data_IF_844319945155
#
_entry.id   IF_844319945155
#
_cell.length_a   1.000
_cell.length_b   1.000
_cell.length_c   1.000
_cell.angle_alpha   90.00
_cell.angle_beta   90.00
_cell.angle_gamma   90.00
#
_symmetry.space_group_name_H-M   'P 1'
#
loop_
_entity.id
_entity.type
_entity.pdbx_description
1 polymer ?
#
# COMPACT_ATOMS: atom_id res chain seq x y z
N UNK A 1 -5.15 -11.80 19.91
CA UNK A 1 -4.77 -10.13 19.51
C UNK A 1 -4.37 -9.28 20.10
N UNK A 2 -3.23 -9.09 20.47
CA UNK A 2 -2.36 -8.53 21.57
C UNK A 2 -3.20 -6.64 20.90
N UNK A 3 -3.88 -6.04 21.73
CA UNK A 3 -4.07 -4.70 21.40
C UNK A 3 -3.15 -3.58 21.22
N UNK A 4 -2.80 -2.68 20.51
CA UNK A 4 -1.89 -1.92 20.27
C UNK A 4 -1.34 -1.23 21.60
N UNK A 5 -0.49 -0.82 21.93
CA UNK A 5 0.01 -1.01 23.60
C UNK A 5 0.24 0.53 23.49
N UNK A 6 -0.85 1.66 23.70
CA UNK A 6 -0.58 2.79 24.24
C UNK A 6 -0.38 3.26 25.67
N UNK A 7 0.77 3.97 25.99
CA UNK A 7 1.24 4.78 27.02
C UNK A 7 1.16 6.18 26.98
N UNK A 8 1.00 6.89 28.35
CA UNK A 8 1.37 8.27 28.34
C UNK A 8 2.77 8.60 29.13
N UNK A 9 3.38 9.80 28.70
CA UNK A 9 4.78 10.03 29.01
C UNK A 9 4.23 10.66 30.03
N UNK A 10 5.73 11.48 30.87
CA UNK A 10 5.80 12.30 31.64
C UNK A 10 4.65 13.60 31.52
N UNK A 11 5.06 13.98 30.24
CA UNK A 11 4.50 14.93 30.32
C UNK A 11 3.10 15.00 29.20
N UNK A 12 2.50 14.19 29.30
CA UNK A 12 0.73 14.04 29.26
C UNK A 12 1.06 13.32 27.74
N UNK A 13 2.26 13.11 26.91
CA UNK A 13 2.15 13.00 25.77
C UNK A 13 1.46 11.43 25.71
N UNK A 14 0.11 10.85 24.90
CA UNK A 14 0.01 9.65 24.45
C UNK A 14 0.74 8.91 22.84
N UNK A 15 1.34 7.86 23.53
CA UNK A 15 2.39 6.95 22.35
C UNK A 15 2.26 6.25 22.08
N UNK A 16 2.78 5.29 20.82
CA UNK A 16 2.76 3.61 21.22
C UNK A 16 4.15 3.12 21.35
N UNK A 17 3.98 2.32 22.35
CA UNK A 17 5.06 1.93 22.69
C UNK A 17 5.40 0.91 21.73
N UNK A 18 6.22 0.68 20.68
CA UNK A 18 6.60 -0.15 19.63
C UNK A 18 7.27 -1.18 19.77
N UNK A 19 8.62 -0.79 20.47
CA UNK A 19 9.41 -1.93 21.08
C UNK A 19 9.39 -1.98 22.75
N UNK A 20 8.18 -1.67 23.19
CA UNK A 20 8.11 -2.49 24.35
C UNK A 20 8.65 -2.08 25.69
N UNK A 21 9.54 -1.52 25.82
CA UNK A 21 10.61 -0.93 26.87
C UNK A 21 10.06 0.19 27.46
N UNK A 22 8.33 0.63 27.38
CA UNK A 22 7.93 1.64 28.35
C UNK A 22 8.43 3.07 28.41
N UNK A 23 9.11 3.43 27.26
CA UNK A 23 9.67 4.62 27.26
C UNK A 23 9.06 4.96 25.96
N UNK A 24 9.08 6.78 26.07
CA UNK A 24 8.49 6.96 24.39
C UNK A 24 10.06 7.78 23.79
N UNK A 25 10.39 6.77 23.22
CA UNK A 25 11.66 6.89 22.51
C UNK A 25 10.91 8.31 21.12
N UNK A 26 11.90 8.63 20.51
CA UNK A 26 11.79 9.88 19.74
C UNK A 26 10.99 9.37 18.46
N UNK A 27 11.56 8.14 18.11
CA UNK A 27 11.02 7.92 16.40
C UNK A 27 9.24 7.11 16.88
N UNK A 28 8.88 7.01 18.49
CA UNK A 28 7.29 7.19 19.05
C UNK A 28 6.48 8.37 19.67
N UNK A 29 7.62 8.91 19.49
CA UNK A 29 7.07 10.50 19.87
C UNK A 29 6.02 11.53 18.48
N UNK A 30 5.11 11.26 18.31
CA UNK A 30 4.11 11.72 17.61
C UNK A 30 4.36 13.72 17.55
N UNK A 31 5.03 14.27 18.51
CA UNK A 31 5.13 15.85 18.00
C UNK A 31 6.18 16.10 17.96
N UNK A 32 7.27 15.20 17.13
CA UNK A 32 8.56 15.59 16.59
C UNK A 32 7.70 15.04 15.21
N UNK A 33 8.84 16.00 14.03
CA UNK A 33 9.30 15.99 13.06
C UNK A 33 9.47 14.33 12.35
N UNK A 34 8.74 14.12 11.05
CA UNK A 34 9.17 12.86 10.28
C UNK A 34 10.66 12.54 10.06
N UNK A 35 11.91 13.79 9.64
CA UNK A 35 13.08 13.64 9.63
C UNK A 35 13.65 13.08 11.22
N UNK A 36 13.24 14.11 12.16
CA UNK A 36 14.20 13.27 13.15
C UNK A 36 13.14 12.17 13.91
N UNK A 37 12.49 11.85 13.46
CA UNK A 37 11.93 10.61 14.25
C UNK A 37 12.52 9.12 12.86
N UNK A 38 12.64 9.41 12.05
CA UNK A 38 13.15 8.34 11.30
C UNK A 38 14.71 8.74 11.31
N UNK A 39 15.13 9.70 11.53
CA UNK A 39 16.66 9.72 12.32
C UNK A 39 16.97 8.92 13.56
N UNK A 40 16.24 8.86 14.35
CA UNK A 40 16.06 7.90 15.38
C UNK A 40 16.34 6.63 15.47
N UNK A 41 15.07 6.24 14.22
CA UNK A 41 14.98 4.89 14.55
C UNK A 41 15.89 4.30 12.99
N UNK A 42 16.43 5.12 12.46
CA UNK A 42 17.44 4.33 11.57
C UNK A 42 18.75 4.45 12.37
N UNK A 43 19.30 5.04 13.08
CA UNK A 43 20.20 4.66 14.29
C UNK A 43 20.44 3.63 15.38
N UNK A 44 18.86 3.43 15.16
CA UNK A 44 18.71 1.83 15.95
C UNK A 44 18.89 0.31 14.96
N UNK A 45 18.81 0.44 13.97
CA UNK A 45 18.30 -0.57 13.06
C UNK A 45 19.76 -1.39 12.84
N UNK A 46 19.66 -2.41 12.59
CA UNK A 46 20.63 -3.52 12.50
C UNK A 46 20.75 -3.36 10.50
N UNK A 47 22.03 -4.01 10.42
CA UNK A 47 22.06 -3.71 8.80
C UNK A 47 21.33 -4.88 7.96
N UNK A 48 21.12 -5.91 8.98
CA UNK A 48 20.05 -7.01 8.60
C UNK A 48 18.80 -6.27 8.50
N UNK A 49 17.72 -5.76 9.47
CA UNK A 49 16.71 -4.74 9.63
C UNK A 49 16.66 -3.69 8.08
N UNK A 50 17.62 -3.05 8.06
CA UNK A 50 17.67 -2.03 6.83
C UNK A 50 17.83 -2.80 5.46
N UNK A 51 18.00 -3.81 5.78
CA UNK A 51 18.60 -4.79 4.20
C UNK A 51 16.75 -5.00 4.04
N UNK A 52 16.12 -6.03 5.01
CA UNK A 52 15.11 -6.33 5.37
C UNK A 52 14.07 -5.30 4.51
N UNK A 53 13.96 -4.04 5.04
CA UNK A 53 13.10 -2.56 4.45
C UNK A 53 13.04 -2.44 3.20
N UNK A 54 14.39 -2.78 2.64
CA UNK A 54 14.54 -2.84 1.13
C UNK A 54 13.97 -3.50 0.13
N UNK A 55 13.26 -4.79 0.51
CA UNK A 55 12.17 -5.56 -0.07
C UNK A 55 10.60 -5.14 -0.05
N UNK A 56 10.46 -5.66 -1.12
CA UNK A 56 9.02 -5.71 -1.49
C UNK A 56 8.83 -7.41 -2.35
N UNK A 57 7.86 -7.67 -1.39
CA UNK A 57 7.66 -9.64 -1.86
C UNK A 57 6.13 -9.44 -1.91
N UNK A 58 5.48 -10.54 -2.05
CA UNK A 58 4.27 -10.64 -2.55
C UNK A 58 3.30 -12.03 -0.65
N UNK A 59 2.65 -11.42 0.03
CA UNK A 59 1.81 -12.35 0.76
C UNK A 59 0.61 -11.96 0.62
N UNK A 60 -0.24 -13.15 0.83
CA UNK A 60 -1.41 -13.51 0.45
C UNK A 60 -2.41 -13.61 1.84
N UNK A 61 -3.46 -13.28 1.71
CA UNK A 61 -4.84 -12.81 2.82
C UNK A 61 -5.47 -14.50 2.65
N UNK A 62 -5.39 -15.01 4.45
CA UNK A 62 -5.83 -15.77 4.69
C UNK A 62 -7.57 -16.06 4.70
N UNK A 63 -7.94 -17.07 4.41
CA UNK A 63 -9.94 -17.48 4.32
C UNK A 63 -10.62 -16.15 4.95
N UNK A 64 -10.34 -15.91 6.20
CA UNK A 64 -11.12 -15.65 7.55
C UNK A 64 -10.06 -14.19 7.81
N UNK A 65 -9.03 -13.57 7.07
CA UNK A 65 -8.60 -12.75 7.24
C UNK A 65 -7.71 -13.04 8.13
N UNK A 66 -6.80 -14.27 8.51
CA UNK A 66 -5.99 -14.34 9.43
C UNK A 66 -4.36 -14.33 8.19
N UNK A 67 -3.35 -14.22 8.73
CA UNK A 67 -1.83 -14.09 7.88
C UNK A 67 -1.68 -15.40 7.83
N UNK A 68 -1.23 -15.48 6.54
CA UNK A 68 -1.21 -17.35 5.73
C UNK A 68 0.15 -17.82 6.61
N UNK A 69 0.50 -18.72 7.45
CA UNK A 69 1.15 -19.44 7.49
C UNK A 69 1.83 -20.77 7.00
N UNK A 70 0.84 -21.13 5.94
CA UNK A 70 1.41 -21.80 4.81
C UNK A 70 1.73 -21.62 3.29
N UNK A 71 2.69 -22.54 2.45
CA UNK A 71 2.76 -22.05 0.91
C UNK A 71 1.16 -21.26 0.53
N UNK A 72 0.96 -20.56 -0.05
CA UNK A 72 0.29 -19.83 -0.89
C UNK A 72 0.24 -19.94 -2.34
N UNK A 73 -0.81 -19.25 -3.26
CA UNK A 73 -0.61 -19.85 -4.64
C UNK A 73 1.14 -19.15 -5.03
N UNK A 74 1.02 -17.98 -4.83
CA UNK A 74 2.24 -17.15 -5.46
C UNK A 74 3.13 -16.82 -4.35
N UNK A 75 2.89 -16.69 -2.92
CA UNK A 75 3.75 -16.37 -1.79
C UNK A 75 4.09 -18.22 -1.27
N UNK A 76 5.32 -18.38 -1.73
CA UNK A 76 5.90 -19.44 -0.68
C UNK A 76 6.67 -19.76 0.67
N UNK A 77 6.92 -18.61 0.73
CA UNK A 77 7.01 -18.06 2.34
C UNK A 77 5.55 -18.07 3.61
N UNK A 78 6.11 -18.50 4.09
CA UNK A 78 4.95 -17.96 5.88
C UNK A 78 5.00 -16.29 6.46
N UNK A 79 4.01 -15.95 6.11
CA UNK A 79 3.95 -14.57 6.41
C UNK A 79 4.81 -13.81 7.84
N UNK A 80 4.92 -14.60 8.81
CA UNK A 80 5.60 -14.85 9.97
C UNK A 80 7.12 -14.70 9.62
N UNK A 81 7.77 -15.63 8.59
CA UNK A 81 9.11 -15.74 7.85
C UNK A 81 9.51 -14.06 7.62
N UNK A 82 8.49 -13.61 6.44
CA UNK A 82 8.84 -12.63 5.84
C UNK A 82 9.00 -11.50 6.63
N UNK A 83 7.80 -11.15 7.70
CA UNK A 83 7.81 -10.10 8.31
C UNK A 83 8.69 -10.15 9.59
N UNK A 84 9.05 -11.07 10.13
CA UNK A 84 10.27 -11.16 11.58
C UNK A 84 11.27 -11.79 11.45
N UNK A 85 10.84 -12.83 10.53
CA UNK A 85 12.37 -13.32 10.68
C UNK A 85 13.40 -12.92 9.07
N UNK A 86 12.84 -12.21 8.84
CA UNK A 86 13.18 -11.54 6.93
C UNK A 86 12.91 -9.92 7.39
N UNK A 87 12.15 -9.51 8.80
CA UNK A 87 12.28 -7.72 8.95
C UNK A 87 12.08 -7.24 7.72
N UNK A 88 10.83 -7.67 6.88
CA UNK A 88 10.70 -6.63 5.79
C UNK A 88 9.05 -6.26 6.13
N UNK A 89 9.03 -5.39 5.37
CA UNK A 89 7.92 -4.31 5.80
C UNK A 89 6.55 -4.17 5.03
N UNK A 90 7.44 -4.10 3.36
CA UNK A 90 6.63 -3.92 2.48
C UNK A 90 6.25 -5.12 1.50
N UNK A 91 4.87 -5.25 1.40
CA UNK A 91 4.04 -5.99 0.57
C UNK A 91 2.90 -6.31 -0.46
N UNK A 92 3.01 -7.31 -1.38
CA UNK A 92 2.08 -6.41 -2.49
C UNK A 92 0.84 -7.21 -2.36
N UNK A 93 -0.27 -7.40 -2.30
CA UNK A 93 -1.13 -8.32 -1.99
C UNK A 93 -2.19 -8.44 -3.40
N UNK A 94 -2.51 -9.75 -3.42
CA UNK A 94 -3.12 -10.12 -5.31
C UNK A 94 -4.34 -10.20 -4.95
N UNK A 95 -4.81 -11.26 -3.79
CA UNK A 95 -6.23 -11.57 -3.75
C UNK A 95 -6.85 -11.04 -2.69
N UNK A 96 -8.28 -10.17 -3.16
CA UNK A 96 -8.75 -9.58 -2.32
C UNK A 96 -10.10 -10.39 -2.26
N UNK A 97 -11.45 -10.84 -1.22
CA UNK A 97 -12.38 -11.30 -1.55
C UNK A 97 -13.98 -10.49 -1.44
N UNK A 98 -13.05 -9.94 0.00
CA UNK A 98 -13.93 -9.05 0.78
C UNK A 98 -13.53 -7.99 1.69
N UNK A 99 -14.49 -6.59 1.82
CA UNK A 99 -13.46 -5.65 1.92
C UNK A 99 -12.98 -5.79 3.65
N UNK A 100 -14.05 -6.89 4.45
CA UNK A 100 -14.42 -7.25 6.07
C UNK A 100 -12.94 -7.75 6.25
N UNK A 101 -13.09 -9.06 5.35
CA UNK A 101 -11.33 -10.08 5.14
C UNK A 101 -10.66 -8.88 5.12
N UNK A 102 -10.13 -8.10 4.28
CA UNK A 102 -8.86 -7.19 4.16
C UNK A 102 -8.62 -6.78 5.53
N UNK A 103 -9.91 -6.11 5.80
CA UNK A 103 -9.66 -4.95 7.14
C UNK A 103 -8.99 -5.66 8.19
N UNK A 104 -9.78 -7.33 8.78
CA UNK A 104 -9.28 -8.00 9.80
C UNK A 104 -7.50 -8.63 9.18
N UNK A 105 -7.84 -9.35 8.17
CA UNK A 105 -6.29 -9.62 7.66
C UNK A 105 -4.89 -8.32 7.63
N UNK A 106 -5.13 -6.94 7.50
CA UNK A 106 -4.50 -6.13 7.83
C UNK A 106 -4.36 -5.70 9.27
N UNK A 107 -5.49 -5.72 10.08
CA UNK A 107 -5.09 -5.59 11.76
C UNK A 107 -4.10 -7.05 11.97
N UNK A 108 -4.31 -8.02 11.61
CA UNK A 108 -3.65 -8.91 11.91
C UNK A 108 -1.90 -8.84 11.78
N UNK A 109 -1.71 -8.41 10.57
CA UNK A 109 -0.13 -8.44 9.80
C UNK A 109 0.25 -7.22 10.72
N UNK A 110 -0.44 -6.08 10.78
CA UNK A 110 -0.08 -4.71 11.78
C UNK A 110 0.19 -5.29 12.86
N UNK A 111 -0.75 -5.94 13.94
CA UNK A 111 -0.40 -6.59 15.77
C UNK A 111 0.73 -7.64 15.25
N UNK A 112 1.20 -8.42 13.94
CA UNK A 112 2.44 -8.88 13.78
C UNK A 112 3.30 -8.50 14.03
N UNK A 113 3.44 -7.33 13.09
CA UNK A 113 4.75 -6.13 13.28
C UNK A 113 5.32 -5.39 14.40
N UNK A 114 4.19 -5.64 15.58
CA UNK A 114 4.22 -5.13 16.89
C UNK A 114 5.24 -6.39 17.50
N UNK A 115 5.26 -7.48 17.85
CA UNK A 115 5.99 -8.64 17.58
C UNK A 115 7.42 -8.25 17.35
N UNK A 116 7.65 -7.31 15.97
CA UNK A 116 9.26 -7.24 15.98
C UNK A 116 10.25 -6.55 16.94
N UNK A 117 11.41 -6.61 16.96
CA UNK A 117 12.29 -5.38 17.95
C UNK A 117 11.96 -3.61 17.83
N UNK A 118 11.37 -3.26 16.43
CA UNK A 118 11.20 -1.74 16.49
C UNK A 118 9.40 -1.71 16.30
N UNK A 119 8.49 -2.84 15.83
CA UNK A 119 7.41 -2.24 15.27
C UNK A 119 6.91 -1.89 14.41
N UNK A 120 7.89 -1.53 13.00
CA UNK A 120 7.97 -1.09 12.51
C UNK A 120 6.57 -1.42 11.39
N UNK A 121 5.75 -0.64 11.17
CA UNK A 121 3.76 -0.85 10.63
C UNK A 121 4.40 -1.63 9.56
N UNK A 122 3.54 -2.66 8.99
CA UNK A 122 3.36 -2.78 6.99
C UNK A 122 2.96 -1.87 6.48
N UNK A 123 4.00 -1.43 5.13
CA UNK A 123 2.89 -0.62 4.10
C UNK A 123 2.57 -1.97 3.27
N UNK A 124 1.01 -1.71 2.66
CA UNK A 124 0.72 -2.89 1.67
C UNK A 124 0.40 -2.12 0.41
N UNK A 125 0.94 -2.74 -0.74
CA UNK A 125 0.51 -1.79 -1.97
C UNK A 125 -0.16 -3.17 -2.64
N UNK A 126 -0.89 -2.57 -4.12
CA UNK A 126 -1.53 -3.64 -4.89
C UNK A 126 -1.25 -2.87 -6.25
N UNK A 127 -1.72 -4.06 -7.12
CA UNK A 127 -1.72 -3.79 -8.67
C UNK A 127 -2.92 -3.07 -9.00
N UNK A 128 -3.57 -2.09 -10.31
CA UNK A 128 -4.75 -2.00 -10.25
C UNK A 128 -5.64 -2.92 -10.21
N UNK A 129 -6.74 -2.38 -9.41
CA UNK A 129 -8.00 -3.37 -9.08
C UNK A 129 -9.44 -2.66 -9.48
N UNK A 130 -9.69 -1.59 -9.86
CA UNK A 130 -10.86 -0.99 -9.99
C UNK A 130 -11.70 -1.19 -11.85
N UNK A 131 -10.40 -1.81 -12.11
CA UNK A 131 -11.34 -2.05 -13.85
C UNK A 131 -12.21 -3.31 -13.76
N UNK A 132 -13.12 -3.15 -14.64
CA UNK A 132 -14.03 -4.60 -14.84
C UNK A 132 -13.79 -5.53 -15.23
N UNK A 133 -12.56 -5.47 -15.72
CA UNK A 133 -11.85 -6.27 -16.58
C UNK A 133 -10.05 -7.00 -15.42
N UNK A 134 -10.69 -8.00 -15.54
CA UNK A 134 -9.52 -9.28 -14.96
C UNK A 134 -8.50 -9.34 -16.16
N UNK A 135 -7.50 -9.08 -15.56
CA UNK A 135 -6.06 -9.47 -16.84
C UNK A 135 -4.88 -10.04 -16.03
N UNK A 136 -4.87 -11.40 -15.89
CA UNK A 136 -4.01 -12.01 -14.97
C UNK A 136 -2.68 -11.61 -14.73
N UNK A 137 -1.99 -11.25 -14.05
CA UNK A 137 -0.82 -10.79 -13.62
C UNK A 137 -0.43 -9.13 -14.14
N UNK A 138 -1.62 -8.70 -14.55
CA UNK A 138 -1.38 -6.93 -14.74
C UNK A 138 -2.37 -6.37 -14.32
N UNK A 139 -4.03 -7.17 -13.78
CA UNK A 139 -4.88 -6.08 -13.20
C UNK A 139 -5.57 -7.17 -12.77
N UNK A 140 -5.81 -7.30 -11.51
CA UNK A 140 -6.58 -7.87 -10.73
C UNK A 140 -8.25 -7.40 -10.34
N UNK A 141 -9.01 -8.58 -10.04
CA UNK A 141 -10.46 -8.67 -10.02
C UNK A 141 -10.59 -7.56 -8.84
N UNK A 142 -11.93 -6.56 -8.99
CA UNK A 142 -12.04 -5.75 -8.19
C UNK A 142 -12.65 -6.09 -7.32
N UNK A 143 -13.00 -7.51 -6.70
CA UNK A 143 -13.44 -8.14 -5.71
C UNK A 143 -14.31 -7.20 -4.89
N UNK A 144 -14.12 -6.30 -3.59
CA UNK A 144 -15.12 -5.59 -3.08
C UNK A 144 -15.01 -4.27 -3.77
N UNK A 145 -14.39 -3.68 -4.42
CA UNK A 145 -14.24 -2.12 -4.92
C UNK A 145 -14.63 -2.01 -6.12
N UNK A 146 -15.29 -0.98 -6.29
CA UNK A 146 -15.45 -0.29 -7.12
C UNK A 146 -15.39 -0.65 -8.63
N UNK A 147 -16.15 -0.87 -9.56
CA UNK A 147 -15.38 -1.38 -11.34
C UNK A 147 -15.37 0.13 -11.91
N UNK A 148 -14.51 0.48 -12.51
CA UNK A 148 -14.65 1.09 -13.56
C UNK A 148 -13.79 0.70 -14.86
N UNK A 149 -13.64 1.78 -16.06
CA UNK A 149 -12.65 1.41 -17.34
C UNK A 149 -11.36 1.49 -16.90
N UNK A 150 -10.88 0.59 -17.56
CA UNK A 150 -9.46 0.16 -17.97
C UNK A 150 -8.82 1.57 -18.36
N UNK A 151 -7.58 2.28 -17.70
CA UNK A 151 -7.12 3.23 -18.20
C UNK A 151 -7.39 4.07 -19.57
N UNK A 152 -7.07 3.21 -20.43
CA UNK A 152 -7.39 3.89 -21.99
C UNK A 152 -9.02 4.07 -21.94
N UNK A 153 -10.00 3.68 -21.41
CA UNK A 153 -11.25 3.78 -21.31
C UNK A 153 -11.59 5.16 -20.85
N UNK A 154 -11.45 5.15 -19.56
CA UNK A 154 -11.32 6.43 -18.72
C UNK A 154 -10.54 7.32 -19.32
N UNK A 155 -9.50 7.12 -20.20
CA UNK A 155 -9.09 8.57 -21.40
C UNK A 155 -9.60 9.03 -22.38
N UNK A 156 -10.30 8.13 -22.70
CA UNK A 156 -11.52 8.33 -23.97
C UNK A 156 -12.77 9.58 -23.56
N UNK A 157 -12.63 9.01 -22.29
CA UNK A 157 -13.38 10.38 -22.10
C UNK A 157 -13.15 11.74 -22.29
N UNK A 158 -11.72 11.60 -22.43
CA UNK A 158 -11.48 13.60 -22.41
C UNK A 158 -11.57 14.17 -21.57
N UNK A 159 -11.83 13.77 -19.95
CA UNK A 159 -12.25 14.20 -18.89
C UNK A 159 -10.81 14.15 -17.81
N UNK A 160 -10.34 14.81 -17.62
CA UNK A 160 -9.54 15.13 -16.59
C UNK A 160 -10.39 15.03 -14.97
N UNK A 161 -10.85 15.55 -14.40
CA UNK A 161 -11.87 15.71 -13.86
C UNK A 161 -12.68 14.66 -13.20
N UNK A 162 -13.38 13.70 -14.21
CA UNK A 162 -13.48 11.95 -13.76
C UNK A 162 -12.39 11.40 -13.34
N UNK A 163 -11.08 11.59 -13.95
CA UNK A 163 -9.87 10.96 -13.81
C UNK A 163 -9.64 10.99 -12.44
N UNK A 164 -9.71 12.25 -11.95
CA UNK A 164 -9.47 12.83 -10.73
C UNK A 164 -10.25 12.28 -9.27
N UNK A 165 -12.11 12.10 -9.95
CA UNK A 165 -12.77 11.27 -9.24
C UNK A 165 -12.98 9.87 -8.74
N UNK A 166 -12.02 9.21 -10.22
CA UNK A 166 -12.01 8.17 -9.86
C UNK A 166 -10.63 7.92 -9.24
N UNK A 167 -9.66 8.37 -9.05
CA UNK A 167 -8.98 8.45 -8.09
C UNK A 167 -8.87 8.29 -6.90
N UNK A 168 -10.03 9.74 -6.31
CA UNK A 168 -10.22 9.93 -5.07
C UNK A 168 -11.48 8.52 -4.40
N UNK A 169 -11.94 7.94 -5.56
CA UNK A 169 -12.99 6.71 -4.76
C UNK A 169 -12.34 5.89 -4.70
N UNK A 170 -11.03 5.52 -5.69
CA UNK A 170 -10.12 4.77 -5.05
C UNK A 170 -9.28 4.04 -3.95
N UNK A 171 -8.89 5.88 -3.96
CA UNK A 171 -8.27 6.10 -2.62
C UNK A 171 -8.80 5.97 -1.78
N UNK A 172 -10.13 6.54 -1.21
CA UNK A 172 -11.08 6.11 -0.12
C UNK A 172 -11.22 4.21 0.12
N UNK A 173 -11.45 3.93 -0.97
CA UNK A 173 -11.76 2.22 -1.00
C UNK A 173 -10.17 1.20 -0.55
N UNK A 174 -9.03 1.56 -0.67
CA UNK A 174 -7.83 1.15 -0.58
C UNK A 174 -7.48 1.46 0.75
N UNK A 175 -7.83 3.31 1.34
CA UNK A 175 -7.48 3.17 2.54
C UNK A 175 -8.85 2.39 3.81
N UNK A 176 -9.73 2.27 3.21
CA UNK A 176 -10.40 1.43 4.39
C UNK A 176 -10.47 0.25 4.40
N UNK A 177 -9.29 -0.77 3.81
CA UNK A 177 -8.55 -1.80 3.75
C UNK A 177 -7.30 -2.04 4.40
N UNK A 178 -6.46 -0.64 4.66
CA UNK A 178 -5.90 -0.97 4.57
C UNK A 178 -4.43 -1.06 3.69
N UNK A 179 -5.05 -0.51 2.66
CA UNK A 179 -3.66 0.02 1.10
C UNK A 179 -3.09 1.23 0.74
N UNK A 180 -2.18 1.25 1.18
CA UNK A 180 -1.28 2.35 0.92
C UNK A 180 -0.17 2.88 0.23
N UNK A 181 0.00 2.00 -0.80
CA UNK A 181 0.60 2.24 -2.09
C UNK A 181 -0.07 1.35 -3.27
N UNK A 182 0.31 2.09 -4.12
CA UNK A 182 -0.16 1.74 -5.21
C UNK A 182 0.60 1.41 -6.27
N UNK A 183 0.55 0.29 -6.69
CA UNK A 183 1.35 -0.07 -8.04
C UNK A 183 1.46 0.44 -9.27
N UNK A 184 0.73 1.78 -9.45
CA UNK A 184 -0.26 2.28 -10.93
C UNK A 184 -0.25 3.61 -10.58
N UNK A 185 -0.22 4.58 -11.87
CA UNK A 185 -0.78 4.55 -12.92
C UNK A 185 0.46 3.93 -13.66
N UNK A 186 -0.32 3.35 -14.69
CA UNK A 186 0.61 2.87 -15.63
C UNK A 186 0.22 4.25 -17.00
N UNK A 187 1.89 5.15 -17.00
CA UNK A 187 2.14 5.65 -17.94
C UNK A 187 2.68 5.72 -19.21
N UNK A 188 2.91 4.31 -19.55
CA UNK A 188 4.00 3.98 -20.92
C UNK A 188 2.92 4.95 -21.60
N UNK A 189 3.22 5.45 -23.40
CA UNK A 189 2.58 5.92 -24.47
C UNK A 189 2.10 4.24 -25.39
N UNK A 190 0.70 4.63 -25.44
CA UNK A 190 0.03 3.26 -26.11
C UNK A 190 0.67 3.48 -27.54
N UNK A 191 1.54 3.33 -28.16
CA UNK A 191 2.57 3.69 -29.43
C UNK A 191 2.59 2.21 -30.51
N UNK A 192 2.32 0.91 -29.86
CA UNK A 192 2.48 0.14 -30.86
C UNK A 192 1.09 -0.92 -30.80
N UNK A 193 0.45 -1.17 -31.58
CA UNK A 193 -0.97 -1.51 -31.18
C UNK A 193 -1.20 -2.94 -30.70
N UNK A 194 -0.03 -3.33 -31.62
CA UNK A 194 -0.11 -5.05 -31.12
C UNK A 194 0.45 -5.31 -29.21
N UNK A 195 0.74 -4.40 -28.49
CA UNK A 195 0.94 -4.35 -27.48
C UNK A 195 -0.24 -4.88 -26.24
N UNK A 196 -0.08 -6.16 -25.78
CA UNK A 196 -1.32 -6.42 -25.14
C UNK A 196 -1.72 -5.77 -23.82
N UNK A 197 -0.89 -4.87 -23.00
CA UNK A 197 -1.04 -4.03 -22.39
C UNK A 197 -1.54 -2.30 -22.72
N UNK A 198 -2.10 -2.37 -23.84
CA UNK A 198 -2.11 -0.67 -24.13
C UNK A 198 -3.56 -0.67 -23.38
N UNK A 199 -4.63 -1.60 -23.09
CA UNK A 199 -5.60 -1.12 -22.37
C UNK A 199 -5.66 -0.27 -21.11
N UNK A 200 -4.44 -0.46 -20.73
CA UNK A 200 -4.24 -0.22 -19.01
C UNK A 200 -3.15 1.16 -19.05
N UNK A 201 -2.76 1.57 -20.14
CA UNK A 201 -2.23 3.21 -20.43
C UNK A 201 -3.36 4.26 -20.65
N UNK A 202 -3.06 5.06 -20.76
CA UNK A 202 -3.53 6.37 -20.67
C UNK A 202 -3.90 7.48 -22.02
N UNK A 203 -3.46 6.37 -22.97
CA UNK A 203 -3.20 6.74 -24.57
C UNK A 203 -2.15 6.80 -24.84
N UNK A 204 -2.01 7.66 -26.25
CA UNK A 204 -0.56 7.23 -26.77
C UNK A 204 0.14 8.62 -27.14
N UNK A 205 -0.82 9.83 -26.53
CA UNK A 205 0.04 11.47 -26.79
C UNK A 205 0.04 11.86 -25.12
N UNK A 206 1.22 12.24 -25.40
CA UNK A 206 2.34 12.05 -24.06
C UNK A 206 1.66 13.53 -23.33
N UNK A 207 0.58 14.72 -23.59
CA UNK A 207 0.65 16.09 -23.25
C UNK A 207 -0.67 15.55 -22.49
N UNK A 208 -1.74 14.63 -23.06
CA UNK A 208 -2.58 13.97 -22.62
C UNK A 208 -2.67 13.23 -21.18
N UNK A 209 -1.58 12.48 -21.99
CA UNK A 209 -1.39 11.23 -20.54
C UNK A 209 -0.38 11.96 -19.47
N UNK A 210 -0.23 12.95 -19.58
CA UNK A 210 0.98 13.97 -18.42
C UNK A 210 -0.36 14.58 -17.77
N UNK A 211 -1.67 15.10 -18.62
CA UNK A 211 -2.64 15.84 -17.56
C UNK A 211 -3.35 14.94 -16.98
N UNK A 212 -3.83 13.48 -17.74
CA UNK A 212 -4.70 12.64 -16.78
C UNK A 212 -3.78 11.92 -15.92
N UNK A 213 -2.10 11.52 -15.89
CA UNK A 213 -1.40 11.92 -15.34
C UNK A 213 -1.47 11.78 -13.24
N UNK A 214 -1.32 13.53 -13.61
CA UNK A 214 -1.69 14.59 -12.57
C UNK A 214 -2.73 14.27 -12.07
N UNK A 215 -4.00 14.23 -13.00
CA UNK A 215 -5.18 13.98 -12.13
C UNK A 215 -5.15 12.53 -10.90
N UNK A 216 -4.61 11.81 -11.54
CA UNK A 216 -4.82 10.67 -11.23
C UNK A 216 -3.83 10.68 -9.56
N UNK A 217 -2.84 11.04 -10.05
CA UNK A 217 -1.70 11.46 -8.62
C UNK A 217 -2.42 12.06 -7.79
N UNK A 218 -3.25 13.69 -7.91
CA UNK A 218 -3.60 14.36 -7.48
C UNK A 218 -5.22 13.43 -6.69
N UNK A 219 -6.11 12.78 -7.26
CA UNK A 219 -6.88 11.94 -6.41
C UNK A 219 -6.60 10.75 -5.31
N UNK A 220 -5.05 9.90 -5.75
CA UNK A 220 -4.40 9.55 -5.09
C UNK A 220 -3.63 9.69 -3.94
N UNK A 221 -3.02 10.60 -3.92
CA UNK A 221 -2.23 11.34 -3.24
C UNK A 221 -2.43 12.34 -2.57
N UNK A 222 -3.57 13.20 -2.72
CA UNK A 222 -3.86 14.83 -2.07
C UNK A 222 -2.97 15.48 -3.72
N UNK A 223 -2.98 16.73 -2.74
CA UNK A 223 -2.21 18.13 -3.06
C UNK A 223 -0.94 18.05 -2.48
N UNK A 224 -0.67 17.34 -1.22
CA UNK A 224 0.49 17.08 -0.08
C UNK A 224 -0.22 15.81 0.34
N UNK A 225 0.95 14.86 0.60
CA UNK A 225 1.24 13.72 1.29
C UNK A 225 0.60 14.10 2.75
N UNK A 226 -0.47 12.88 2.83
CA UNK A 226 -1.38 13.30 4.21
C UNK A 226 -1.84 11.88 5.05
N UNK A 227 -2.34 11.76 6.12
CA UNK A 227 -2.31 10.65 6.50
C UNK A 227 -3.52 9.89 5.87
N UNK A 228 -4.28 9.93 4.71
CA UNK A 228 -5.74 9.12 3.71
C UNK A 228 -4.71 9.32 2.70
N UNK A 229 -3.76 9.63 2.23
CA UNK A 229 -3.02 9.50 0.92
C UNK A 229 -2.28 7.64 0.76
N UNK A 230 -2.74 7.39 -0.66
CA UNK A 230 -2.34 6.59 -1.11
C UNK A 230 -0.97 6.39 -2.03
N UNK A 231 0.26 6.74 -1.51
CA UNK A 231 1.14 6.41 -2.67
C UNK A 231 0.92 5.38 -4.08
N UNK A 232 2.01 6.80 -4.95
CA UNK A 232 1.39 5.75 -5.97
C UNK A 232 3.06 5.73 -6.94
N UNK A 233 3.02 4.80 -7.43
CA UNK A 233 4.53 4.15 -8.10
C UNK A 233 3.89 4.37 -9.86
N UNK A 234 4.18 5.07 -9.98
CA UNK A 234 4.52 5.35 -11.92
C UNK A 234 5.26 4.14 -12.36
N UNK A 235 5.03 3.41 -13.82
CA UNK A 235 5.53 2.61 -14.20
C UNK A 235 5.00 2.85 -15.74
N UNK A 236 5.62 2.14 -16.44
CA UNK A 236 7.05 1.43 -16.09
C UNK A 236 8.38 2.01 -16.78
#
# INVERSE_FOLDING_TARGET
>A
MTSPRFLTAPDGTRFRDLNHNGVMDPYENPRLGVEERVDDLLGRLSLEEKAGLMFQTVIEVGDDGEVLETPGKISKSPTTTVVVHKMMNHFNVHAIRTARQAAIWNNNLQALTETTPHGIPVTISTDPRHAFVENTGVAFSAGPFSQWPEGLGLAALDDVDTVREFAEVARREYVAVGIRAALHPQIDLATEPRWGRQAQTLGQDAERVTAFTAAYLQGFQGDELARDSVACTTKH
#
